data_IF_245472929546
#
_entry.id   IF_245472929546
#
_cell.length_a   1.000
_cell.length_b   1.000
_cell.length_c   1.000
_cell.angle_alpha   90.00
_cell.angle_beta   90.00
_cell.angle_gamma   90.00
#
_symmetry.space_group_name_H-M   'P 1'
#
loop_
_entity.id
_entity.type
_entity.pdbx_description
1 polymer ?
#
# COMPACT_ATOMS: atom_id res chain seq x y z
N UNK A 1 -12.05 13.93 -12.69
CA UNK A 1 -10.24 13.36 -12.00
C UNK A 1 -10.55 12.26 -12.21
N UNK A 2 -10.23 11.41 -13.28
CA UNK A 2 -9.80 9.83 -13.41
C UNK A 2 -8.72 9.33 -12.63
N UNK A 3 -8.89 8.48 -11.94
CA UNK A 3 -7.91 7.95 -11.32
C UNK A 3 -6.71 6.44 -12.52
N UNK A 4 -5.42 6.94 -12.66
CA UNK A 4 -4.93 5.76 -13.17
C UNK A 4 -3.99 4.71 -12.91
N UNK A 5 -3.53 5.24 -11.70
CA UNK A 5 -2.61 4.30 -10.73
C UNK A 5 -2.64 4.73 -9.44
N UNK A 6 -2.89 3.78 -8.46
CA UNK A 6 -3.15 3.78 -6.91
C UNK A 6 -2.62 2.62 -6.34
N UNK A 7 -1.11 3.38 -5.52
CA UNK A 7 -0.74 1.99 -4.97
C UNK A 7 -0.79 2.37 -3.56
N UNK A 8 -0.86 1.30 -2.45
CA UNK A 8 -0.82 1.69 -0.69
C UNK A 8 -0.74 0.35 -0.13
N UNK A 9 -0.25 0.41 0.93
CA UNK A 9 -0.53 -1.09 1.58
C UNK A 9 -1.31 -1.98 1.45
N UNK A 10 -1.28 -3.30 1.15
CA UNK A 10 -2.18 -4.53 0.52
C UNK A 10 -3.51 -4.18 1.61
N UNK A 11 -4.89 -3.98 0.81
CA UNK A 11 -5.97 -3.86 1.22
C UNK A 11 -5.88 -5.09 2.49
N UNK A 12 -5.88 -4.82 3.43
CA UNK A 12 -5.76 -6.26 4.55
C UNK A 12 -7.43 -6.22 5.08
N UNK A 13 -8.85 -5.77 4.30
CA UNK A 13 -9.76 -6.22 4.39
C UNK A 13 -10.65 -7.75 4.69
N UNK A 14 -9.81 -8.34 3.77
CA UNK A 14 -9.80 -9.70 3.88
C UNK A 14 -9.50 -10.61 5.36
N UNK A 15 -7.88 -9.89 5.88
CA UNK A 15 -7.06 -10.53 7.28
C UNK A 15 -8.06 -9.87 8.45
N UNK A 16 -8.60 -8.39 8.16
CA UNK A 16 -9.41 -7.92 9.21
C UNK A 16 -10.89 -8.54 9.27
N UNK A 17 -11.25 -8.81 8.48
CA UNK A 17 -12.74 -9.70 8.23
C UNK A 17 -12.92 -11.18 8.48
N UNK A 18 -11.48 -12.09 8.51
CA UNK A 18 -11.34 -12.92 9.19
C UNK A 18 -10.95 -13.02 10.02
N UNK A 19 -9.85 -12.13 10.91
CA UNK A 19 -9.43 -12.23 12.49
C UNK A 19 -10.93 -12.17 13.14
N UNK A 20 -11.90 -11.14 13.02
CA UNK A 20 -13.16 -10.84 13.56
C UNK A 20 -13.97 -12.07 13.61
N UNK A 21 -14.03 -12.92 12.30
CA UNK A 21 -14.91 -14.06 11.99
C UNK A 21 -14.30 -15.16 12.94
N UNK A 22 -13.38 -15.52 12.91
CA UNK A 22 -12.77 -16.00 14.29
C UNK A 22 -12.63 -16.15 15.32
N UNK A 23 -12.66 -14.60 15.84
CA UNK A 23 -12.81 -14.59 16.89
C UNK A 23 -14.27 -14.60 17.64
N UNK A 24 -15.34 -14.44 16.43
CA UNK A 24 -16.84 -14.45 16.97
C UNK A 24 -16.96 -15.93 17.09
N UNK A 25 -16.59 -17.25 15.94
CA UNK A 25 -16.87 -18.37 16.14
C UNK A 25 -16.39 -19.34 17.04
N UNK A 26 -15.36 -18.72 17.58
CA UNK A 26 -14.77 -19.19 19.08
C UNK A 26 -15.27 -19.21 20.38
N UNK A 27 -15.72 -17.04 20.06
CA UNK A 27 -16.90 -16.93 21.56
C UNK A 27 -17.99 -17.91 21.66
N UNK A 28 -18.75 -18.30 20.24
CA UNK A 28 -20.13 -19.20 19.80
C UNK A 28 -19.90 -20.45 20.77
N UNK A 29 -18.53 -20.89 19.63
CA UNK A 29 -18.07 -22.28 20.30
C UNK A 29 -17.94 -22.50 21.90
N UNK A 30 -17.33 -21.09 22.71
CA UNK A 30 -17.22 -21.38 23.92
C UNK A 30 -18.70 -21.53 25.10
N UNK A 31 -19.88 -20.77 24.22
CA UNK A 31 -20.90 -20.59 24.97
C UNK A 31 -21.75 -21.94 24.12
N UNK A 32 -21.54 -22.73 23.48
CA UNK A 32 -22.23 -23.82 23.29
C UNK A 32 -21.96 -25.31 23.66
N UNK A 33 -20.53 -25.02 23.88
CA UNK A 33 -19.61 -26.18 24.52
C UNK A 33 -18.20 -25.54 25.36
N UNK A 34 -18.84 -24.91 26.63
CA UNK A 34 -17.72 -24.24 27.60
C UNK A 34 -17.56 -25.78 28.36
N UNK A 35 -15.59 -25.57 27.67
CA UNK A 35 -14.79 -26.64 28.32
C UNK A 35 -14.90 -26.67 30.05
N UNK A 36 -14.85 -27.92 30.47
CA UNK A 36 -15.10 -28.57 31.87
C UNK A 36 -14.09 -28.04 32.40
N UNK A 37 -12.75 -27.30 32.53
CA UNK A 37 -11.39 -26.56 33.01
C UNK A 37 -12.01 -25.28 33.06
N UNK A 38 -12.04 -24.57 34.36
CA UNK A 38 -12.16 -23.30 34.30
C UNK A 38 -10.94 -22.25 33.97
N UNK A 39 -9.76 -23.23 34.12
CA UNK A 39 -8.63 -22.15 33.39
C UNK A 39 -8.36 -22.44 31.45
N UNK A 40 -8.77 -23.40 31.16
CA UNK A 40 -9.07 -23.30 29.62
C UNK A 40 -10.10 -22.65 29.28
N UNK A 41 -11.33 -22.50 30.06
CA UNK A 41 -12.77 -21.40 29.49
C UNK A 41 -12.06 -19.98 29.60
N UNK A 42 -11.29 -19.73 30.58
CA UNK A 42 -10.81 -18.24 30.80
C UNK A 42 -9.92 -17.83 30.03
N UNK A 43 -9.13 -19.17 29.28
CA UNK A 43 -7.92 -18.36 28.91
C UNK A 43 -8.28 -18.66 27.09
N UNK A 44 -9.71 -19.34 26.91
CA UNK A 44 -10.52 -19.26 25.24
C UNK A 44 -11.02 -18.10 25.34
N UNK A 45 -11.55 -17.45 26.16
CA UNK A 45 -12.21 -16.51 26.11
C UNK A 45 -11.74 -15.26 26.27
N UNK A 46 -10.41 -15.16 26.91
CA UNK A 46 -9.28 -14.34 26.57
C UNK A 46 -8.74 -13.97 25.01
N UNK A 47 -8.63 -15.19 24.60
CA UNK A 47 -7.97 -15.85 23.20
C UNK A 47 -9.23 -15.14 22.08
N UNK A 48 -10.77 -15.28 22.29
CA UNK A 48 -11.75 -14.88 21.88
C UNK A 48 -11.85 -13.43 21.35
N UNK A 49 -11.33 -12.70 22.74
CA UNK A 49 -11.57 -11.25 22.93
C UNK A 49 -10.54 -10.94 22.21
N UNK A 50 -9.15 -11.20 21.90
CA UNK A 50 -8.24 -10.89 22.06
C UNK A 50 -8.20 -10.55 20.02
N UNK A 51 -8.73 -11.58 19.81
CA UNK A 51 -9.18 -11.77 18.25
C UNK A 51 -9.69 -10.85 17.98
N UNK A 52 -10.89 -10.99 18.47
CA UNK A 52 -12.05 -9.86 18.08
C UNK A 52 -11.43 -8.34 18.11
N UNK A 53 -10.74 -8.03 19.37
CA UNK A 53 -10.44 -6.52 19.54
C UNK A 53 -9.37 -6.69 18.60
N UNK A 54 -8.28 -7.32 18.69
CA UNK A 54 -7.39 -7.17 17.14
C UNK A 54 -7.54 -7.13 15.90
N UNK A 55 -8.68 -7.37 15.86
CA UNK A 55 -9.62 -7.18 14.00
C UNK A 55 -10.25 -5.75 14.40
N UNK A 56 -10.74 -5.47 15.05
CA UNK A 56 -11.50 -4.40 15.50
C UNK A 56 -10.42 -3.22 15.45
N UNK A 57 -9.66 -2.80 16.55
CA UNK A 57 -8.63 -2.58 16.17
C UNK A 57 -8.12 -2.64 14.87
N UNK A 58 -7.49 -3.22 13.98
CA UNK A 58 -7.09 -2.96 12.67
C UNK A 58 -7.72 -2.50 11.92
N UNK A 59 -9.34 -2.87 11.78
CA UNK A 59 -10.16 -1.54 11.20
C UNK A 59 -9.89 -0.34 11.60
N UNK A 60 -9.82 0.16 12.27
CA UNK A 60 -9.73 1.52 12.66
C UNK A 60 -8.24 2.36 12.09
N UNK A 61 -7.14 1.29 11.97
CA UNK A 61 -6.10 1.56 11.07
C UNK A 61 -6.71 1.39 9.58
N UNK A 62 -6.78 3.12 8.86
CA UNK A 62 -6.71 2.96 7.63
C UNK A 62 -5.62 2.58 6.52
N UNK A 63 -5.98 2.19 5.47
CA UNK A 63 -4.92 1.73 4.62
C UNK A 63 -4.35 3.11 4.27
N UNK A 64 -2.72 3.22 4.13
CA UNK A 64 -1.86 3.42 3.80
C UNK A 64 -1.89 4.13 2.63
N UNK A 65 -2.23 5.14 2.07
CA UNK A 65 -1.97 5.14 0.57
C UNK A 65 -0.93 5.64 0.13
N UNK A 66 0.37 5.45 -0.64
CA UNK A 66 1.66 6.22 -0.53
C UNK A 66 1.84 7.44 -1.95
N UNK A 67 0.85 6.51 -3.13
CA UNK A 67 1.08 7.42 -4.49
C UNK A 67 -0.26 6.85 -5.35
N UNK A 68 -0.82 8.32 -5.47
CA UNK A 68 -2.28 8.31 -6.11
C UNK A 68 -1.19 8.86 -7.88
N UNK A 69 -2.11 8.33 -9.18
CA UNK A 69 -1.32 9.05 -10.84
C UNK A 69 -3.17 9.47 -10.95
N UNK A 70 -3.25 10.75 -11.26
CA UNK A 70 -4.15 10.85 -11.81
C UNK A 70 -3.84 11.46 -13.36
N UNK A 71 -5.01 12.35 -14.14
CA UNK A 71 -4.97 12.96 -15.50
C UNK A 71 -4.32 14.17 -15.28
N UNK A 72 -4.05 14.81 -14.06
CA UNK A 72 -3.32 16.17 -13.53
C UNK A 72 -2.50 16.28 -13.11
N UNK A 73 -2.24 15.11 -11.74
CA UNK A 73 -1.42 15.23 -10.64
C UNK A 73 -1.01 14.24 -10.75
N UNK A 74 0.33 13.84 -9.93
CA UNK A 74 0.70 12.88 -8.99
C UNK A 74 0.72 13.36 -7.45
N UNK A 75 0.29 12.22 -6.49
CA UNK A 75 0.26 12.99 -5.45
C UNK A 75 0.98 11.61 -4.78
N UNK A 76 1.80 12.40 -3.52
CA UNK A 76 2.59 11.50 -3.03
C UNK A 76 1.95 11.38 -1.95
N UNK A 77 2.24 10.24 -0.73
CA UNK A 77 2.17 10.20 0.97
C UNK A 77 2.98 9.24 1.35
N UNK A 78 4.72 9.55 1.41
CA UNK A 78 5.35 8.31 1.89
C UNK A 78 5.29 8.06 3.55
N UNK A 79 5.20 9.60 3.91
CA UNK A 79 4.93 8.86 5.50
C UNK A 79 4.96 10.52 5.94
N UNK A 80 4.39 11.47 5.62
CA UNK A 80 4.25 13.15 5.26
C UNK A 80 3.33 13.82 5.50
N UNK A 81 3.54 15.11 5.29
CA UNK A 81 2.72 16.24 4.11
C UNK A 81 2.10 15.90 3.15
N UNK A 82 0.86 15.94 2.53
CA UNK A 82 0.73 15.41 1.18
C UNK A 82 1.65 16.32 0.12
N UNK A 83 2.24 15.86 -0.63
CA UNK A 83 2.12 16.16 -1.71
C UNK A 83 1.81 15.84 -3.16
N UNK A 84 1.36 17.18 -3.58
CA UNK A 84 1.05 17.30 -4.75
C UNK A 84 1.78 17.52 -5.93
N UNK A 85 2.21 16.70 -7.02
CA UNK A 85 2.99 17.24 -7.95
C UNK A 85 2.04 17.68 -9.42
N UNK A 86 1.79 18.57 -9.93
CA UNK A 86 0.94 18.52 -11.01
C UNK A 86 1.91 18.26 -12.22
N UNK A 87 1.06 17.97 -13.27
CA UNK A 87 2.15 16.97 -14.22
C UNK A 87 2.74 17.76 -15.07
N UNK A 88 1.81 19.01 -15.21
CA UNK A 88 2.98 20.27 -16.02
C UNK A 88 3.94 20.75 -15.32
N UNK A 89 4.41 20.30 -14.16
CA UNK A 89 5.74 20.53 -12.94
C UNK A 89 7.10 19.37 -13.44
N UNK A 90 6.73 18.02 -14.22
CA UNK A 90 7.30 17.47 -14.65
C UNK A 90 7.90 17.01 -15.60
N UNK A 91 9.25 17.62 -15.31
CA UNK A 91 9.89 17.89 -16.58
C UNK A 91 9.96 16.25 -17.29
N UNK A 92 10.65 15.10 -16.73
CA UNK A 92 10.71 13.96 -17.10
C UNK A 92 10.67 12.65 -15.64
N UNK A 93 10.79 11.74 -16.21
CA UNK A 93 10.57 10.18 -15.49
C UNK A 93 11.66 9.87 -15.43
N UNK A 94 12.51 9.42 -14.53
CA UNK A 94 13.94 8.47 -15.35
C UNK A 94 13.18 7.18 -14.17
N UNK A 95 13.30 5.73 -15.09
CA UNK A 95 13.40 4.25 -14.57
C UNK A 95 14.80 4.11 -14.65
N UNK A 96 15.07 3.81 -13.76
CA UNK A 96 16.91 3.22 -13.36
C UNK A 96 16.43 1.67 -13.09
N UNK A 97 17.06 1.04 -14.60
CA UNK A 97 16.88 -0.34 -14.07
C UNK A 97 16.72 -0.93 -15.14
N UNK A 98 16.52 -2.52 -15.00
CA UNK A 98 15.90 -3.02 -16.22
C UNK A 98 14.48 -3.92 -16.38
N UNK A 99 13.62 -3.86 -16.99
CA UNK A 99 12.22 -4.55 -16.57
C UNK A 99 12.33 -5.73 -16.90
N UNK A 100 13.32 -6.46 -17.23
CA UNK A 100 13.77 -7.65 -17.42
C UNK A 100 14.36 -8.46 -16.08
N UNK A 101 14.53 -7.79 -15.15
CA UNK A 101 15.20 -8.38 -14.12
C UNK A 101 15.10 -8.00 -12.48
N UNK A 102 14.08 -7.93 -11.73
CA UNK A 102 13.79 -6.98 -10.50
C UNK A 102 15.04 -7.47 -9.40
N UNK A 103 15.95 -6.19 -9.19
CA UNK A 103 17.08 -6.39 -8.28
C UNK A 103 17.62 -5.15 -7.45
N UNK A 104 18.37 -5.18 -6.87
CA UNK A 104 18.79 -3.69 -6.18
C UNK A 104 19.30 -3.06 -7.21
N UNK A 105 19.17 -1.78 -6.56
CA UNK A 105 19.48 -0.86 -8.01
C UNK A 105 18.31 -0.27 -8.52
N UNK A 106 17.11 -0.89 -8.84
CA UNK A 106 15.63 -0.41 -9.46
C UNK A 106 15.14 0.92 -8.96
N UNK A 107 14.97 1.75 -9.90
CA UNK A 107 14.28 2.96 -9.00
C UNK A 107 13.64 3.73 -10.21
N UNK A 108 12.56 4.52 -9.59
CA UNK A 108 11.60 5.74 -10.41
C UNK A 108 11.68 6.90 -9.62
N UNK A 109 12.35 7.54 -10.38
CA UNK A 109 12.63 9.54 -9.78
C UNK A 109 11.95 10.02 -10.77
N UNK A 110 11.40 10.64 -10.26
CA UNK A 110 10.52 11.68 -10.99
C UNK A 110 11.40 13.61 -10.94
N UNK A 111 11.88 14.04 -12.01
CA UNK A 111 12.67 15.18 -11.82
C UNK A 111 11.49 16.65 -12.65
N UNK A 112 11.24 17.66 -12.16
CA UNK A 112 10.50 18.94 -11.96
C UNK A 112 11.32 19.51 -12.65
N UNK A 113 10.37 20.40 -12.83
CA UNK A 113 11.10 21.75 -13.53
C UNK A 113 11.64 22.65 -12.63
N UNK A 114 11.62 22.69 -12.02
CA UNK A 114 12.13 23.34 -10.75
C UNK A 114 13.91 22.81 -10.38
N UNK A 115 14.06 21.43 -10.82
CA UNK A 115 15.38 21.20 -10.38
C UNK A 115 15.16 20.03 -9.53
N UNK A 116 13.82 19.63 -8.70
CA UNK A 116 14.17 18.93 -7.88
C UNK A 116 13.55 17.42 -8.39
N UNK A 117 14.28 16.72 -7.40
CA UNK A 117 14.15 15.61 -7.64
C UNK A 117 13.31 14.53 -6.49
N UNK A 118 12.35 14.07 -7.32
CA UNK A 118 12.11 12.85 -6.10
C UNK A 118 11.54 11.30 -6.34
N UNK A 119 12.71 10.84 -5.72
CA UNK A 119 12.97 9.41 -5.47
C UNK A 119 11.31 8.75 -5.18
N UNK A 120 10.85 7.89 -6.15
CA UNK A 120 9.31 7.03 -5.54
C UNK A 120 9.88 5.80 -5.74
N UNK A 121 11.31 5.11 -5.41
CA UNK A 121 11.46 3.80 -5.99
C UNK A 121 11.20 2.61 -4.25
N UNK A 122 10.82 4.12 -3.98
CA UNK A 122 10.40 2.55 -1.98
C UNK A 122 9.11 2.37 -1.98
N UNK A 123 8.30 3.51 -3.06
CA UNK A 123 6.55 3.47 -3.12
C UNK A 123 6.18 2.35 -4.38
N UNK A 124 6.76 1.78 -4.83
CA UNK A 124 6.36 1.05 -5.87
C UNK A 124 6.84 -0.87 -5.88
N UNK A 125 5.60 -1.44 -5.49
CA UNK A 125 6.31 -2.82 -5.69
C UNK A 125 6.14 -3.53 -7.29
N UNK A 126 5.47 -2.59 -8.09
CA UNK A 126 5.58 -3.08 -9.46
C UNK A 126 5.77 -1.96 -10.20
N UNK A 127 6.92 -1.99 -10.56
CA UNK A 127 7.37 -0.85 -11.49
C UNK A 127 7.36 -0.79 -12.68
N UNK A 128 6.70 -2.16 -13.53
CA UNK A 128 7.06 -2.42 -15.12
C UNK A 128 5.63 -1.82 -15.90
N UNK A 129 4.44 -1.11 -15.19
CA UNK A 129 3.32 -0.69 -15.02
C UNK A 129 3.30 1.09 -15.45
N UNK A 130 4.15 1.29 -15.05
CA UNK A 130 4.39 3.13 -14.42
C UNK A 130 5.06 3.65 -15.52
N UNK A 131 6.15 3.27 -16.43
CA UNK A 131 6.26 3.83 -17.70
C UNK A 131 5.51 4.15 -18.43
N UNK A 132 4.40 3.12 -19.17
CA UNK A 132 3.84 3.15 -19.87
C UNK A 132 2.47 4.48 -19.61
N UNK A 133 2.51 4.37 -18.22
CA UNK A 133 1.34 5.48 -17.85
C UNK A 133 1.99 6.41 -17.77
N UNK A 134 3.14 7.06 -17.66
CA UNK A 134 3.35 8.40 -17.83
C UNK A 134 3.42 8.68 -18.91
N UNK A 135 3.82 7.91 -19.91
CA UNK A 135 3.97 8.12 -21.69
C UNK A 135 2.46 8.43 -22.23
N UNK A 136 1.68 7.64 -21.19
CA UNK A 136 0.23 7.69 -21.73
C UNK A 136 -0.18 9.09 -21.61
N UNK A 137 0.43 9.57 -20.71
CA UNK A 137 -0.26 11.28 -19.71
C UNK A 137 0.71 12.16 -20.08
N UNK A 138 1.39 12.20 -21.29
CA UNK A 138 2.49 12.59 -21.90
C UNK A 138 3.68 13.05 -21.28
N UNK A 139 4.03 12.74 -20.43
CA UNK A 139 5.13 12.94 -19.66
C UNK A 139 6.33 12.24 -20.13
N UNK A 140 7.21 12.52 -20.53
CA UNK A 140 8.86 12.15 -21.39
C UNK A 140 9.51 10.85 -20.44
N UNK A 141 9.77 10.07 -20.49
CA UNK A 141 10.07 8.63 -19.74
C UNK A 141 11.50 8.68 -20.20
N UNK A 142 12.56 9.09 -19.37
CA UNK A 142 13.76 8.07 -19.31
C UNK A 142 14.36 7.01 -18.99
N UNK A 143 14.82 5.93 -20.09
CA UNK A 143 15.43 4.83 -19.17
C UNK A 143 16.47 4.55 -18.99
N UNK A 144 17.15 4.61 -17.98
CA UNK A 144 18.33 4.61 -17.45
C UNK A 144 19.03 3.56 -17.18
N UNK A 145 19.43 2.83 -18.16
CA UNK A 145 19.76 1.80 -17.92
C UNK A 145 21.24 1.58 -17.16
N UNK A 146 21.07 0.99 -15.96
CA UNK A 146 22.23 1.15 -15.11
C UNK A 146 23.62 0.04 -15.75
N UNK A 147 24.84 0.56 -15.78
CA UNK A 147 25.75 -0.22 -16.33
C UNK A 147 26.42 -1.08 -15.52
#
# INVERSE_FOLDING_TARGET
>A
MRVHYRHGTADRRLLKGASIGLGTVLAVALVIWPPVEIWRHVLAWVLAATAVLGGLLSLLMRPRRHLLITDGAVILHPDGPRRVVPLMQIHHVEVIGSAARPGPGQGVVIQLRNGERIDISHLIGRRARLAPLFEHLGVRVQRVLGS
#
